data_IF_187124859025
#
_entry.id   IF_187124859025
#
_cell.length_a   1.000
_cell.length_b   1.000
_cell.length_c   1.000
_cell.angle_alpha   90.00
_cell.angle_beta   90.00
_cell.angle_gamma   90.00
#
_symmetry.space_group_name_H-M   'P 1'
#
loop_
_entity.id
_entity.type
_entity.pdbx_description
1 polymer ?
#
# COMPACT_ATOMS: atom_id res chain seq x y z
N UNK A 1 -60.29 -50.66 39.00
CA UNK A 1 -59.89 -50.84 37.47
C UNK A 1 -59.65 -49.53 37.82
N UNK A 2 -58.12 -48.66 38.02
CA UNK A 2 -57.37 -47.50 38.38
C UNK A 2 -55.80 -47.37 38.28
N UNK A 3 -55.05 -48.41 38.18
CA UNK A 3 -53.61 -48.04 38.49
C UNK A 3 -53.35 -48.66 36.99
N UNK A 4 -53.74 -48.79 35.96
CA UNK A 4 -53.41 -48.72 34.76
C UNK A 4 -53.44 -47.59 34.19
N UNK A 5 -54.54 -46.64 34.55
CA UNK A 5 -54.30 -45.63 33.52
C UNK A 5 -53.56 -44.33 33.88
N UNK A 6 -52.90 -44.02 35.39
CA UNK A 6 -52.01 -43.21 35.72
C UNK A 6 -50.39 -43.95 35.26
N UNK A 7 -50.34 -45.06 34.79
CA UNK A 7 -48.94 -45.37 34.03
C UNK A 7 -48.71 -45.07 32.75
N UNK A 8 -49.74 -44.86 31.61
CA UNK A 8 -49.68 -44.79 30.32
C UNK A 8 -49.70 -43.29 30.30
N UNK A 9 -50.56 -42.34 31.12
CA UNK A 9 -50.53 -40.78 30.91
C UNK A 9 -48.89 -40.47 31.90
N UNK A 10 -48.24 -40.89 32.37
CA UNK A 10 -46.90 -40.50 33.12
C UNK A 10 -46.04 -41.30 31.96
N UNK A 11 -46.07 -42.02 31.25
CA UNK A 11 -44.97 -42.22 30.41
C UNK A 11 -45.13 -41.27 29.07
N UNK A 12 -46.85 -40.87 28.17
CA UNK A 12 -47.09 -40.14 27.44
C UNK A 12 -46.16 -38.60 27.60
N UNK A 13 -46.12 -38.20 29.17
CA UNK A 13 -45.46 -37.12 29.31
C UNK A 13 -44.00 -36.75 29.71
N UNK A 14 -43.27 -38.36 29.92
CA UNK A 14 -42.28 -38.40 29.51
C UNK A 14 -41.79 -38.42 28.19
N UNK A 15 -42.15 -38.95 27.75
CA UNK A 15 -41.83 -39.03 25.79
C UNK A 15 -42.02 -37.73 25.12
N UNK A 16 -43.29 -36.87 25.76
CA UNK A 16 -42.90 -35.29 24.92
C UNK A 16 -42.00 -34.54 25.55
N UNK A 17 -41.46 -34.41 26.91
CA UNK A 17 -40.59 -33.78 27.32
C UNK A 17 -39.01 -34.32 26.59
N UNK A 18 -38.94 -35.82 26.61
CA UNK A 18 -37.54 -36.04 25.96
C UNK A 18 -37.98 -35.52 24.59
N UNK A 19 -38.85 -35.60 23.56
CA UNK A 19 -39.11 -34.87 22.41
C UNK A 19 -39.06 -33.59 22.63
N UNK A 20 -39.22 -32.64 23.25
CA UNK A 20 -39.16 -30.88 23.11
C UNK A 20 -37.44 -31.24 23.54
N UNK A 21 -37.42 -31.86 24.30
CA UNK A 21 -35.31 -31.94 24.74
C UNK A 21 -34.50 -31.95 23.41
N UNK A 22 -34.90 -32.88 23.05
CA UNK A 22 -34.49 -33.57 21.44
C UNK A 22 -34.16 -32.11 20.45
N UNK A 23 -35.28 -31.71 20.24
CA UNK A 23 -35.89 -30.57 19.52
C UNK A 23 -34.75 -29.21 20.21
N UNK A 24 -34.69 -29.16 20.89
CA UNK A 24 -34.43 -27.99 21.96
C UNK A 24 -32.39 -28.15 21.46
N UNK A 25 -32.22 -29.44 21.86
CA UNK A 25 -30.60 -29.63 21.10
C UNK A 25 -30.52 -29.43 20.01
N UNK A 26 -31.20 -29.62 19.26
CA UNK A 26 -30.73 -29.80 17.42
C UNK A 26 -31.06 -28.30 17.01
N UNK A 27 -31.55 -27.25 17.97
CA UNK A 27 -31.87 -25.88 17.49
C UNK A 27 -31.28 -24.90 18.20
N UNK A 28 -30.14 -25.72 19.36
CA UNK A 28 -28.99 -25.10 20.07
C UNK A 28 -28.00 -25.41 19.12
N UNK A 29 -28.12 -26.57 18.44
CA UNK A 29 -26.26 -26.75 17.73
C UNK A 29 -26.64 -25.92 15.88
N UNK A 30 -27.84 -26.03 15.54
CA UNK A 30 -28.24 -25.44 14.26
C UNK A 30 -27.48 -24.48 14.37
N UNK A 31 -27.84 -23.76 14.99
CA UNK A 31 -28.07 -22.14 15.56
C UNK A 31 -26.26 -21.76 16.20
N UNK A 32 -25.40 -22.73 16.43
CA UNK A 32 -24.07 -23.02 16.63
C UNK A 32 -22.96 -23.25 15.42
N UNK A 33 -23.80 -23.94 14.87
CA UNK A 33 -23.05 -24.89 13.06
C UNK A 33 -23.29 -23.49 12.17
N UNK A 34 -24.58 -22.43 11.68
CA UNK A 34 -24.29 -21.54 11.38
C UNK A 34 -23.70 -20.47 11.92
N UNK A 35 -23.55 -20.07 12.97
CA UNK A 35 -22.74 -19.16 13.62
C UNK A 35 -20.84 -18.76 13.14
N UNK A 36 -20.41 -20.41 13.08
CA UNK A 36 -19.81 -20.85 12.90
C UNK A 36 -19.17 -20.52 11.26
N UNK A 37 -20.61 -20.80 10.74
CA UNK A 37 -20.17 -20.47 9.06
C UNK A 37 -19.67 -19.23 8.57
N UNK A 38 -20.72 -17.98 9.56
CA UNK A 38 -20.28 -16.73 9.21
C UNK A 38 -19.40 -16.08 9.79
N UNK A 39 -18.93 -16.77 10.89
CA UNK A 39 -17.34 -16.06 11.01
C UNK A 39 -16.30 -16.56 10.34
N UNK A 40 -16.19 -16.45 9.56
CA UNK A 40 -14.89 -16.93 8.57
C UNK A 40 -15.18 -16.23 7.22
N UNK A 41 -15.89 -15.20 7.01
CA UNK A 41 -15.74 -13.95 5.94
C UNK A 41 -14.82 -13.35 6.33
N UNK A 42 -13.38 -14.07 5.86
CA UNK A 42 -12.57 -12.68 5.52
C UNK A 42 -13.49 -12.04 4.74
N UNK A 43 -13.54 -11.10 5.37
CA UNK A 43 -13.99 -9.42 4.38
C UNK A 43 -12.58 -9.46 3.40
N UNK A 44 -12.86 -9.79 2.34
CA UNK A 44 -12.21 -9.79 1.41
C UNK A 44 -12.94 -8.03 0.71
N UNK A 45 -11.83 -6.94 1.45
CA UNK A 45 -12.47 -5.82 1.33
C UNK A 45 -12.73 -5.88 0.44
N UNK A 46 -13.76 -5.43 -0.77
CA UNK A 46 -13.76 -5.36 -2.15
C UNK A 46 -13.40 -3.72 -1.91
N UNK A 47 -12.58 -4.13 -3.13
CA UNK A 47 -11.47 -2.77 -3.27
C UNK A 47 -12.46 -1.78 -4.40
N UNK A 48 -13.77 -0.98 -3.52
CA UNK A 48 -14.50 -0.26 -4.77
C UNK A 48 -13.90 0.76 -5.39
N UNK A 49 -14.25 0.54 -6.49
CA UNK A 49 -13.52 1.25 -8.03
C UNK A 49 -13.96 2.79 -7.87
N UNK A 50 -13.46 3.61 -6.74
CA UNK A 50 -13.59 4.75 -5.98
C UNK A 50 -12.48 5.56 -6.25
N UNK A 51 -11.33 4.76 -6.84
CA UNK A 51 -10.21 5.48 -6.84
C UNK A 51 -10.13 6.42 -7.76
N UNK A 52 -10.37 7.86 -8.14
CA UNK A 52 -10.30 8.60 -9.35
C UNK A 52 -9.13 8.77 -9.56
N UNK A 53 -8.30 8.35 -10.91
CA UNK A 53 -7.34 8.84 -11.34
C UNK A 53 -7.23 10.29 -12.01
N UNK A 54 -6.24 11.12 -12.46
CA UNK A 54 -5.90 11.70 -13.37
C UNK A 54 -6.74 10.94 -14.44
N UNK A 55 -7.35 12.07 -15.44
CA UNK A 55 -8.14 11.38 -16.74
C UNK A 55 -6.71 11.45 -17.88
N UNK A 56 -5.76 12.49 -17.78
CA UNK A 56 -4.70 12.58 -18.95
C UNK A 56 -3.27 13.24 -18.58
N UNK A 57 -2.11 12.73 -18.63
CA UNK A 57 -0.74 13.52 -18.12
C UNK A 57 -0.45 14.55 -18.65
N UNK A 58 0.51 15.92 -18.20
CA UNK A 58 1.47 16.19 -19.51
C UNK A 58 2.22 15.29 -20.45
N UNK A 59 2.38 15.35 -22.01
CA UNK A 59 3.20 14.63 -22.73
C UNK A 59 4.45 14.88 -22.06
N UNK A 60 5.55 13.73 -21.89
CA UNK A 60 6.34 13.65 -21.40
C UNK A 60 7.10 14.55 -22.72
N UNK A 61 8.79 15.18 -22.53
CA UNK A 61 9.46 15.98 -23.12
C UNK A 61 10.27 15.49 -24.11
N UNK A 62 10.97 16.06 -24.94
CA UNK A 62 11.72 15.62 -26.24
C UNK A 62 12.51 14.58 -26.02
N UNK A 63 13.39 15.21 -25.44
CA UNK A 63 14.33 14.72 -24.42
C UNK A 63 14.13 13.37 -23.85
N UNK A 64 13.39 12.94 -23.20
CA UNK A 64 13.07 11.71 -22.45
C UNK A 64 11.96 10.73 -23.75
N UNK A 65 11.65 10.81 -24.67
CA UNK A 65 10.81 9.83 -26.09
C UNK A 65 11.94 8.80 -26.17
N UNK A 66 11.45 8.00 -27.22
CA UNK A 66 12.03 7.02 -27.65
C UNK A 66 12.55 7.18 -28.18
N UNK A 67 14.17 6.90 -28.88
CA UNK A 67 14.85 7.38 -29.72
C UNK A 67 16.38 8.35 -29.09
N UNK A 68 15.78 8.96 -28.37
CA UNK A 68 16.53 9.92 -27.51
C UNK A 68 17.69 9.46 -26.25
N UNK A 69 19.01 9.75 -26.29
CA UNK A 69 19.70 9.46 -25.46
C UNK A 69 19.42 9.84 -24.22
N UNK A 70 19.38 9.11 -23.08
CA UNK A 70 18.85 9.43 -21.34
C UNK A 70 19.87 10.13 -21.14
N UNK A 71 19.90 11.08 -20.55
CA UNK A 71 20.53 11.94 -19.95
C UNK A 71 19.78 12.24 -18.44
N UNK A 72 21.10 11.87 -17.52
CA UNK A 72 20.44 12.01 -15.96
C UNK A 72 20.31 13.24 -15.07
N UNK A 73 21.86 14.10 -15.82
CA UNK A 73 22.06 15.01 -15.35
C UNK A 73 20.76 16.43 -15.93
N UNK A 74 20.11 16.14 -16.56
CA UNK A 74 19.25 17.08 -17.37
C UNK A 74 18.31 16.93 -16.79
N UNK A 75 18.03 15.71 -15.84
CA UNK A 75 16.52 15.41 -14.85
C UNK A 75 16.75 16.06 -13.37
N UNK A 76 18.14 16.12 -13.30
CA UNK A 76 18.45 16.49 -11.56
C UNK A 76 18.74 17.59 -10.97
N UNK A 77 18.43 18.76 -12.27
CA UNK A 77 18.22 19.88 -12.58
C UNK A 77 17.19 20.88 -11.53
N UNK A 78 15.65 20.06 -11.42
CA UNK A 78 14.90 20.61 -10.41
C UNK A 78 15.15 20.61 -8.70
N UNK A 79 15.15 21.76 -8.07
CA UNK A 79 15.49 21.30 -6.88
C UNK A 79 14.25 20.86 -6.14
N UNK A 80 14.86 19.60 -5.24
CA UNK A 80 14.06 18.87 -4.06
C UNK A 80 13.69 19.56 -3.19
N UNK A 81 12.25 19.11 -2.91
CA UNK A 81 10.98 19.60 -1.39
C UNK A 81 11.75 18.69 -0.65
N UNK A 82 11.85 20.08 0.42
CA UNK A 82 12.05 19.70 2.28
C UNK A 82 10.86 19.55 2.99
N UNK A 83 10.00 18.10 2.35
CA UNK A 83 8.52 17.89 2.78
C UNK A 83 8.87 16.97 3.98
N UNK A 84 8.23 16.43 5.06
CA UNK A 84 8.13 15.50 6.05
C UNK A 84 6.74 15.33 6.02
N UNK A 85 6.83 13.87 6.17
CA UNK A 85 4.98 13.65 7.28
C UNK A 85 5.40 12.60 8.27
N UNK A 86 4.50 13.14 9.26
CA UNK A 86 4.68 11.94 10.62
C UNK A 86 4.12 10.89 9.85
N UNK A 87 4.31 9.86 10.72
CA UNK A 87 3.61 8.59 10.29
C UNK A 87 3.10 7.64 11.54
N UNK A 88 2.25 7.37 11.55
CA UNK A 88 1.97 6.11 12.32
C UNK A 88 3.12 5.35 12.65
N UNK A 89 3.51 4.70 14.35
CA UNK A 89 4.23 3.74 14.46
C UNK A 89 4.13 2.63 13.81
N UNK A 90 2.96 1.94 13.83
CA UNK A 90 2.84 1.15 12.71
C UNK A 90 3.20 0.50 11.59
N UNK A 91 3.64 2.15 10.78
CA UNK A 91 3.45 1.47 9.34
C UNK A 91 5.63 2.08 9.17
N UNK A 92 6.08 2.08 10.52
CA UNK A 92 7.70 2.79 10.57
C UNK A 92 8.25 1.42 10.45
N UNK A 93 9.46 1.14 10.11
CA UNK A 93 10.00 0.29 9.99
C UNK A 93 11.11 0.15 8.08
N UNK A 94 11.27 -1.52 7.99
CA UNK A 94 11.51 -1.32 6.74
C UNK A 94 10.77 -2.57 6.37
N UNK A 95 10.47 -2.69 4.68
CA UNK A 95 9.24 -3.70 4.95
C UNK A 95 9.48 -4.45 3.50
N UNK A 96 8.92 -5.70 3.32
CA UNK A 96 9.94 -6.49 2.47
C UNK A 96 8.33 -7.38 1.70
N UNK A 97 8.67 -6.90 0.58
CA UNK A 97 7.32 -7.80 -0.62
C UNK A 97 7.79 -8.62 -1.32
N UNK A 98 6.90 -9.76 -0.99
CA UNK A 98 7.42 -10.93 -1.67
C UNK A 98 6.52 -11.22 -3.04
N UNK A 99 5.06 -11.19 -2.31
CA UNK A 99 4.17 -11.41 -4.29
C UNK A 99 2.85 -10.20 -3.66
N UNK A 100 2.70 -10.48 -5.12
CA UNK A 100 1.51 -8.69 -5.03
C UNK A 100 0.21 -9.65 -6.14
N UNK A 101 -0.59 -9.61 -6.01
CA UNK A 101 -2.04 -10.48 -6.37
C UNK A 101 -2.34 -8.79 -7.44
N UNK A 102 -2.54 -9.12 -8.78
CA UNK A 102 -3.37 -8.13 -9.56
C UNK A 102 -5.03 -8.20 -9.69
N UNK A 103 -5.70 -7.52 -8.97
CA UNK A 103 -7.16 -8.45 -8.62
C UNK A 103 -8.27 -7.52 -9.85
N UNK A 104 -7.38 -6.30 -10.51
CA UNK A 104 -8.17 -5.68 -11.37
C UNK A 104 -7.25 -5.46 -12.71
N UNK A 105 -7.15 -5.34 -14.13
CA UNK A 105 -6.39 -5.52 -15.33
C UNK A 105 -7.04 -4.73 -16.23
N UNK A 106 -7.15 -3.41 -16.59
CA UNK A 106 -7.81 -2.84 -17.90
C UNK A 106 -7.03 -2.08 -18.77
N UNK A 107 -7.06 -2.33 -20.05
CA UNK A 107 -6.23 -2.12 -20.97
C UNK A 107 -6.71 -1.06 -22.08
N UNK A 108 -6.99 0.47 -21.92
CA UNK A 108 -7.34 1.23 -22.27
C UNK A 108 -7.24 1.31 -24.02
N UNK A 109 -6.66 0.06 -24.77
CA UNK A 109 -6.26 0.30 -26.08
C UNK A 109 -7.31 -0.40 -26.79
N UNK A 110 -7.57 -1.93 -26.32
CA UNK A 110 -8.14 -2.38 -26.29
C UNK A 110 -10.16 -2.94 -26.29
N UNK A 111 -9.91 -1.76 -25.08
CA UNK A 111 -10.90 -2.08 -23.64
C UNK A 111 -11.27 -3.60 -23.15
N UNK A 112 -9.97 -4.04 -23.20
CA UNK A 112 -10.14 -5.62 -22.69
C UNK A 112 -9.99 -5.33 -21.28
N UNK A 113 -10.75 -5.50 -20.00
CA UNK A 113 -11.29 -5.62 -19.19
C UNK A 113 -10.72 -6.97 -18.18
N UNK A 114 -9.95 -7.44 -17.42
CA UNK A 114 -9.59 -9.01 -17.15
C UNK A 114 -9.26 -8.31 -14.96
N UNK A 115 -10.24 -9.71 -14.54
CA UNK A 115 -10.78 -9.64 -13.35
C UNK A 115 -10.29 -10.84 -12.94
N UNK A 116 -9.66 -11.75 -13.64
CA UNK A 116 -8.74 -12.77 -12.54
C UNK A 116 -7.73 -12.58 -11.82
N UNK A 117 -7.61 -13.42 -10.68
CA UNK A 117 -6.27 -13.06 -9.94
C UNK A 117 -5.77 -13.19 -10.43
N UNK A 118 -4.28 -12.69 -10.61
CA UNK A 118 -3.36 -13.28 -10.81
C UNK A 118 -1.93 -12.71 -9.95
N UNK A 119 -1.50 -13.76 -9.46
CA UNK A 119 -0.14 -13.51 -8.36
C UNK A 119 1.09 -13.59 -9.02
N UNK A 120 2.24 -13.12 -8.87
CA UNK A 120 3.68 -12.75 -9.22
C UNK A 120 4.92 -12.23 -7.87
N UNK A 121 5.93 -12.78 -8.60
CA UNK A 121 6.69 -12.16 -7.52
C UNK A 121 6.70 -11.08 -7.44
N UNK A 122 7.15 -10.09 -6.82
CA UNK A 122 6.92 -8.37 -6.13
C UNK A 122 8.09 -8.02 -5.39
N UNK A 123 9.98 -8.41 -6.04
CA UNK A 123 10.94 -8.50 -4.88
C UNK A 123 11.25 -7.25 -4.76
N UNK A 124 10.95 -6.30 -3.88
CA UNK A 124 11.52 -4.90 -3.50
C UNK A 124 11.06 -4.93 -1.94
N UNK A 125 11.95 -4.07 -1.48
CA UNK A 125 12.40 -3.46 -0.30
C UNK A 125 12.12 -1.93 -0.39
N UNK A 126 11.09 -1.68 1.02
CA UNK A 126 10.93 -0.10 1.09
C UNK A 126 11.05 0.03 2.63
N UNK A 127 11.43 1.17 2.90
CA UNK A 127 11.48 1.73 4.30
C UNK A 127 10.85 3.25 4.73
N UNK A 128 10.04 3.31 5.52
CA UNK A 128 9.09 4.44 5.91
C UNK A 128 9.87 4.91 7.34
N UNK A 129 9.72 6.23 7.67
CA UNK A 129 10.19 6.34 8.92
C UNK A 129 11.90 6.93 8.47
N UNK A 130 11.96 8.15 9.08
CA UNK A 130 13.45 8.20 8.98
C UNK A 130 14.06 8.96 10.00
N UNK A 131 13.39 10.11 10.55
CA UNK A 131 13.88 10.84 11.99
C UNK A 131 12.69 10.38 13.32
N UNK A 132 12.99 11.16 14.46
CA UNK A 132 12.41 10.83 15.32
C UNK A 132 12.04 11.75 16.22
N UNK A 133 11.10 13.12 15.76
CA UNK A 133 10.90 13.82 16.85
C UNK A 133 11.38 14.25 18.57
N UNK A 134 11.49 14.94 19.42
CA UNK A 134 12.11 14.75 20.69
C UNK A 134 10.75 14.31 21.63
N UNK A 135 9.00 14.00 21.28
CA UNK A 135 7.78 13.80 21.58
C UNK A 135 7.76 12.22 21.66
N UNK A 136 8.92 11.65 20.41
CA UNK A 136 8.69 10.30 19.71
C UNK A 136 7.98 9.77 18.66
N UNK A 137 7.54 10.60 17.71
CA UNK A 137 6.91 10.79 17.15
C UNK A 137 7.73 10.55 15.85
N UNK A 138 7.40 9.99 14.42
CA UNK A 138 8.45 8.87 13.44
C UNK A 138 7.87 10.01 12.49
N UNK A 139 8.87 10.39 11.39
CA UNK A 139 8.53 11.28 10.50
C UNK A 139 9.32 10.74 8.82
N UNK A 140 8.69 10.79 7.92
CA UNK A 140 9.32 9.83 6.95
C UNK A 140 9.54 11.72 5.94
N UNK A 141 10.73 11.30 5.50
CA UNK A 141 10.66 12.34 4.17
C UNK A 141 10.49 12.10 3.11
N UNK A 142 9.66 13.26 2.48
CA UNK A 142 9.51 13.08 0.97
C UNK A 142 10.07 14.40 0.16
N UNK A 143 10.99 13.98 -0.30
CA UNK A 143 12.51 14.64 -1.19
C UNK A 143 11.90 14.59 -2.45
N UNK A 144 11.08 14.97 -3.63
CA UNK A 144 10.43 15.10 -4.97
C UNK A 144 11.31 15.96 -5.57
N UNK A 145 11.66 15.77 -6.77
CA UNK A 145 11.55 15.11 -7.62
C UNK A 145 12.86 14.33 -7.42
N UNK A 146 12.53 12.93 -7.12
CA UNK A 146 14.02 12.02 -7.04
C UNK A 146 13.98 10.63 -8.60
N UNK A 147 14.79 10.21 -8.51
CA UNK A 147 15.13 8.85 -9.20
C UNK A 147 15.46 7.58 -8.73
N UNK A 148 15.18 6.78 -8.98
CA UNK A 148 15.90 5.47 -8.68
C UNK A 148 16.09 4.19 -10.22
N UNK A 149 16.96 4.02 -10.34
CA UNK A 149 17.53 2.67 -11.51
C UNK A 149 17.39 0.97 -11.07
N UNK A 150 17.02 0.43 -11.89
CA UNK A 150 17.09 -0.92 -12.09
C UNK A 150 17.58 -1.42 -13.12
N UNK A 151 18.76 -2.37 -13.06
CA UNK A 151 19.40 -2.86 -14.48
C UNK A 151 18.33 -4.52 -14.42
N UNK A 152 17.77 -4.17 -15.27
CA UNK A 152 17.35 -5.51 -15.72
C UNK A 152 18.50 -6.60 -17.19
N UNK A 153 18.30 -7.16 -17.09
CA UNK A 153 18.73 -8.34 -18.43
C UNK A 153 18.91 -7.51 -19.47
N UNK A 154 17.32 -6.87 -19.85
CA UNK A 154 17.36 -6.56 -21.04
C UNK A 154 17.36 -5.03 -21.33
N UNK A 155 17.29 -4.39 -20.30
CA UNK A 155 17.39 -3.13 -20.14
C UNK A 155 17.57 -2.07 -18.87
N UNK A 156 17.74 -1.03 -18.98
CA UNK A 156 17.58 -0.78 -17.46
C UNK A 156 16.25 0.53 -17.42
N UNK A 157 15.55 0.07 -16.08
CA UNK A 157 14.43 0.83 -15.79
C UNK A 157 14.98 1.60 -15.29
N UNK A 158 14.55 3.10 -15.19
CA UNK A 158 14.49 4.63 -14.25
C UNK A 158 13.45 4.98 -14.50
N UNK A 159 13.51 5.16 -12.92
CA UNK A 159 11.66 5.78 -12.29
C UNK A 159 12.09 7.50 -11.72
N UNK A 160 11.51 8.35 -12.68
CA UNK A 160 11.44 9.52 -12.46
C UNK A 160 10.17 9.80 -11.45
N UNK A 161 10.44 10.00 -10.37
CA UNK A 161 9.31 10.42 -9.73
C UNK A 161 8.87 11.62 -9.18
N UNK A 162 7.88 12.53 -9.86
CA UNK A 162 7.77 13.68 -9.70
C UNK A 162 6.91 14.24 -8.54
N UNK A 163 6.20 13.67 -8.34
CA UNK A 163 5.72 13.91 -6.80
C UNK A 163 5.06 12.50 -6.12
N UNK A 164 5.33 13.34 -4.90
CA UNK A 164 4.65 11.69 -3.90
C UNK A 164 3.62 12.57 -2.86
N UNK A 165 2.41 12.62 -3.08
CA UNK A 165 1.82 12.91 -2.07
C UNK A 165 1.03 12.12 -0.93
N UNK A 166 1.21 12.74 0.22
CA UNK A 166 0.30 11.83 1.34
C UNK A 166 -1.14 12.52 1.45
N UNK A 167 -1.85 11.72 1.55
CA UNK A 167 -3.43 11.88 1.73
C UNK A 167 -4.11 11.99 3.26
N UNK A 168 -3.40 10.52 3.54
CA UNK A 168 -4.33 9.94 4.80
C UNK A 168 -2.71 9.46 5.37
N UNK A 169 -2.11 10.24 6.98
CA UNK A 169 -1.34 9.38 7.59
C UNK A 169 -1.72 9.57 9.03
N UNK A 170 -2.60 8.25 9.60
CA UNK A 170 -3.46 7.93 10.75
C UNK A 170 -3.25 6.89 11.55
N UNK A 171 -3.67 6.34 12.67
CA UNK A 171 -3.65 5.04 12.95
C UNK A 171 -4.24 3.92 12.17
N UNK A 172 -5.36 4.60 11.48
CA UNK A 172 -5.80 4.05 10.75
C UNK A 172 -5.77 2.96 9.51
N UNK A 173 -4.70 4.67 8.74
CA UNK A 173 -4.21 3.59 7.63
C UNK A 173 -3.08 4.97 7.20
N UNK A 174 -2.55 4.97 5.79
CA UNK A 174 -1.70 5.63 5.55
C UNK A 174 -2.09 5.70 4.09
N UNK A 175 -1.82 6.57 3.42
CA UNK A 175 -2.32 6.59 1.90
C UNK A 175 -1.74 7.72 0.89
N UNK A 176 -0.99 7.70 -0.24
CA UNK A 176 -0.29 8.70 -1.23
C UNK A 176 -0.43 8.17 -2.51
N UNK A 177 -0.54 9.68 -3.36
CA UNK A 177 -0.32 9.22 -4.86
C UNK A 177 1.46 9.57 -5.30
N UNK A 178 1.53 8.87 -5.91
CA UNK A 178 2.49 9.18 -6.53
C UNK A 178 2.88 9.02 -8.12
N UNK A 179 3.00 10.26 -8.63
CA UNK A 179 3.24 10.69 -10.12
C UNK A 179 4.98 10.46 -10.70
N UNK A 180 4.72 9.44 -11.45
CA UNK A 180 6.33 9.20 -12.19
C UNK A 180 6.56 8.94 -13.77
N UNK A 181 7.65 9.07 -14.05
CA UNK A 181 7.98 8.61 -15.40
C UNK A 181 8.70 7.44 -15.41
N UNK A 182 8.54 6.58 -16.23
CA UNK A 182 9.60 5.14 -16.50
C UNK A 182 9.89 5.00 -18.01
N UNK A 183 11.61 5.65 -17.65
CA UNK A 183 11.96 5.17 -19.24
C UNK A 183 13.05 3.52 -18.76
N UNK A 184 12.56 3.41 -20.00
CA UNK A 184 13.75 1.71 -20.26
C UNK A 184 14.28 2.40 -21.22
N UNK A 185 15.85 1.76 -21.02
CA UNK A 185 16.75 2.56 -22.22
C UNK A 185 17.98 1.09 -22.01
N UNK A 186 18.43 1.03 -22.92
CA UNK A 186 19.52 0.05 -23.72
C UNK A 186 20.60 0.05 -22.75
N UNK A 187 21.92 -0.50 -22.82
CA UNK A 187 22.81 -0.30 -22.30
C UNK A 187 24.10 1.03 -22.63
N UNK A 188 23.66 1.48 -24.15
CA UNK A 188 24.46 2.68 -24.54
C UNK A 188 23.26 3.81 -24.46
N UNK A 189 22.57 3.90 -23.15
CA UNK A 189 21.31 4.84 -22.75
C UNK A 189 20.61 5.09 -23.68
N UNK A 190 20.17 4.80 -25.17
CA UNK A 190 18.99 5.04 -26.24
C UNK A 190 17.98 4.86 -25.00
N UNK A 191 17.01 5.58 -25.47
CA UNK A 191 15.59 5.20 -24.50
C UNK A 191 14.89 4.35 -25.34
N UNK A 192 14.36 3.28 -25.22
CA UNK A 192 13.48 2.27 -25.93
C UNK A 192 12.30 2.32 -25.79
N UNK A 193 11.82 2.92 -24.52
CA UNK A 193 10.22 2.98 -24.06
C UNK A 193 9.93 4.07 -23.09
N UNK A 194 9.12 4.97 -23.40
CA UNK A 194 8.90 5.92 -22.33
C UNK A 194 7.27 5.89 -22.13
N UNK A 195 6.88 6.04 -21.06
CA UNK A 195 5.41 5.54 -20.02
C UNK A 195 5.35 6.49 -18.63
N UNK A 196 4.22 7.20 -18.31
CA UNK A 196 4.18 7.81 -17.18
C UNK A 196 2.94 6.70 -16.28
N UNK A 197 3.35 6.91 -15.16
CA UNK A 197 2.11 6.03 -13.54
C UNK A 197 1.83 7.51 -13.10
N UNK A 198 0.48 7.31 -12.41
CA UNK A 198 0.11 7.46 -11.00
C UNK A 198 -0.25 6.64 -10.84
N UNK A 199 -0.08 6.41 -9.33
CA UNK A 199 -0.32 5.11 -8.27
C UNK A 199 -0.60 5.70 -7.32
N UNK A 200 -2.10 5.52 -6.96
CA UNK A 200 -2.61 5.76 -5.38
C UNK A 200 -2.57 4.36 -4.28
N UNK A 201 -1.74 4.62 -3.78
CA UNK A 201 -1.33 3.17 -2.78
C UNK A 201 -1.73 3.48 -1.35
N UNK A 202 -2.50 2.82 -0.41
CA UNK A 202 -2.92 3.07 0.45
C UNK A 202 -2.38 1.32 1.58
N UNK A 203 -2.31 1.46 2.45
CA UNK A 203 -1.74 0.74 3.72
C UNK A 203 -2.57 0.63 5.03
N UNK A 204 -2.72 -0.67 5.66
CA UNK A 204 -3.38 -0.38 6.91
C UNK A 204 -2.96 -1.64 7.73
N UNK A 205 -3.04 -1.65 8.54
CA UNK A 205 -2.29 -2.85 9.58
C UNK A 205 -3.27 -3.44 9.81
N UNK A 206 -2.57 -5.13 9.47
CA UNK A 206 -2.71 -6.28 8.98
C UNK A 206 -3.25 -6.93 10.87
N UNK A 207 -3.99 -7.82 10.41
CA UNK A 207 -4.60 -8.47 12.01
C UNK A 207 -3.17 -9.26 12.53
N UNK A 208 -1.98 -9.88 11.67
CA UNK A 208 -0.61 -10.71 12.01
C UNK A 208 0.30 -9.14 12.37
N UNK A 209 0.75 -9.25 13.69
CA UNK A 209 1.54 -8.62 14.22
C UNK A 209 2.96 -8.34 13.20
N UNK A 210 3.64 -7.54 13.04
CA UNK A 210 4.73 -7.17 11.80
C UNK A 210 4.11 -7.22 10.63
N UNK A 211 2.92 -7.33 10.24
CA UNK A 211 2.46 -7.16 8.72
C UNK A 211 1.92 -5.81 8.90
N UNK A 212 1.34 -5.75 7.14
CA UNK A 212 0.70 -4.65 6.69
C UNK A 212 0.06 -4.94 5.01
N UNK A 213 -1.43 -4.35 5.28
CA UNK A 213 -2.04 -4.85 4.09
C UNK A 213 -1.83 -4.02 3.12
N UNK A 214 -1.43 -3.92 1.86
CA UNK A 214 -1.41 -3.11 0.65
C UNK A 214 -2.59 -3.22 -0.17
N UNK A 215 -2.98 -2.05 -0.50
CA UNK A 215 -3.44 -2.10 -1.90
C UNK A 215 -3.30 -0.77 -2.43
N UNK A 216 -2.94 -0.97 -4.32
CA UNK A 216 -2.44 0.14 -4.64
C UNK A 216 -3.43 -0.03 -6.43
N UNK A 217 -3.51 1.14 -6.55
CA UNK A 217 -4.22 1.12 -7.93
C UNK A 217 -3.26 2.12 -9.04
N UNK A 218 -3.22 1.73 -9.89
CA UNK A 218 -1.98 2.18 -10.64
C UNK A 218 -2.62 2.08 -12.20
N UNK A 219 -2.93 3.49 -12.79
CA UNK A 219 -2.79 4.09 -13.76
C UNK A 219 -2.14 4.27 -14.92
N UNK A 220 -1.17 3.56 -15.93
CA UNK A 220 0.02 3.97 -17.14
C UNK A 220 -0.74 4.60 -17.67
N UNK A 221 0.26 5.36 -18.53
CA UNK A 221 0.08 6.72 -19.48
C UNK A 221 1.00 6.74 -20.97
N UNK A 222 0.60 6.95 -22.16
CA UNK A 222 1.55 6.87 -23.10
C UNK A 222 2.43 7.94 -23.00
N UNK A 223 3.72 8.01 -23.79
CA UNK A 223 4.52 9.22 -23.72
C UNK A 223 3.94 11.00 -23.93
N UNK A 224 2.46 10.61 -24.61
CA UNK A 224 1.66 11.98 -25.10
C UNK A 224 0.77 11.68 -23.66
N UNK A 225 0.68 11.62 -22.36
CA UNK A 225 -0.07 11.47 -21.44
C UNK A 225 -1.46 11.11 -21.20
N UNK A 226 -2.02 9.93 -22.75
CA UNK A 226 -3.09 8.90 -23.10
C UNK A 226 -3.37 8.26 -22.03
N UNK A 227 -4.12 7.62 -21.06
CA UNK A 227 -4.50 6.27 -20.34
C UNK A 227 -4.03 4.95 -21.57
N UNK A 228 -3.33 4.11 -21.00
CA UNK A 228 -2.88 2.50 -21.38
C UNK A 228 -3.28 1.83 -21.07
N UNK A 229 -2.93 1.84 -19.67
CA UNK A 229 -3.39 0.48 -18.97
C UNK A 229 -3.93 1.36 -17.29
N UNK A 230 -4.20 0.28 -16.61
CA UNK A 230 -4.77 0.17 -15.13
C UNK A 230 -4.57 -1.02 -14.53
N UNK A 231 -4.31 -1.30 -13.44
CA UNK A 231 -4.04 -2.28 -12.37
C UNK A 231 -4.13 -1.91 -10.87
N UNK A 232 -5.26 -3.10 -10.52
CA UNK A 232 -5.45 -2.67 -9.02
C UNK A 232 -5.10 -4.43 -7.80
N UNK A 233 -3.96 -3.90 -7.03
CA UNK A 233 -2.92 -4.96 -6.71
C UNK A 233 -3.45 -4.75 -5.35
N UNK A 234 -3.25 -5.87 -4.75
CA UNK A 234 -2.84 -6.27 -3.55
C UNK A 234 -1.96 -7.35 -2.49
N UNK A 235 -1.68 -6.75 -1.50
CA UNK A 235 -0.38 -7.49 -0.81
C UNK A 235 -0.55 -7.47 0.44
N UNK A 236 -0.24 -8.62 1.31
CA UNK A 236 0.64 -8.61 2.88
C UNK A 236 1.59 -9.16 3.14
N UNK A 237 2.59 -7.96 3.68
CA UNK A 237 3.64 -7.23 3.16
C UNK A 237 4.08 -7.22 4.63
N UNK A 238 5.45 -7.78 4.96
CA UNK A 238 6.15 -8.58 6.27
C UNK A 238 7.31 -7.15 6.71
N UNK A 239 6.98 -7.10 7.80
CA UNK A 239 8.04 -6.24 8.27
C UNK A 239 9.84 -6.75 8.24
N UNK A 240 10.66 -6.42 7.81
CA UNK A 240 12.18 -6.86 7.82
C UNK A 240 12.57 -6.54 8.83
N UNK A 241 12.42 -5.24 9.38
CA UNK A 241 12.84 -4.55 10.37
C UNK A 241 12.19 -3.81 10.80
N UNK A 242 12.31 -3.07 12.27
CA UNK A 242 11.73 -2.42 12.79
C UNK A 242 12.46 -0.70 12.81
N UNK A 243 11.72 0.24 12.71
CA UNK A 243 11.90 1.33 12.94
C UNK A 243 13.63 1.79 13.48
N UNK A 244 14.36 2.54 12.80
CA UNK A 244 15.53 3.02 12.65
C UNK A 244 15.79 4.45 12.34
N UNK A 245 16.45 5.31 13.02
CA UNK A 245 16.94 6.56 12.17
C UNK A 245 17.85 6.49 11.25
N UNK A 246 17.56 7.44 10.10
CA UNK A 246 18.30 7.41 9.08
C UNK A 246 19.77 8.45 8.94
N UNK A 247 20.74 8.36 9.35
CA UNK A 247 21.51 9.55 9.25
C UNK A 247 21.99 9.84 8.08
N UNK A 248 22.16 9.22 6.56
CA UNK A 248 22.19 9.58 5.79
C UNK A 248 21.20 9.22 4.41
N UNK A 249 20.48 9.79 3.58
CA UNK A 249 20.07 9.64 2.33
C UNK A 249 20.29 10.28 1.01
N UNK A 250 20.26 9.03 0.04
CA UNK A 250 20.72 10.25 -1.17
C UNK A 250 22.01 11.17 -1.09
N UNK A 251 23.03 10.70 -0.32
CA UNK A 251 24.07 12.02 0.08
C UNK A 251 23.83 13.32 1.13
N UNK A 252 22.37 13.21 2.20
CA UNK A 252 21.83 13.94 2.57
C UNK A 252 21.98 14.07 3.56
N UNK A 253 22.53 14.87 4.87
CA UNK A 253 22.45 14.48 6.44
C UNK A 253 20.45 14.73 6.28
N UNK A 254 20.03 13.32 7.13
CA UNK A 254 18.49 13.45 7.18
C UNK A 254 18.03 14.22 8.74
N UNK A 255 18.96 13.89 9.26
CA UNK A 255 19.01 14.80 10.31
C UNK A 255 19.22 16.28 10.65
N UNK A 256 19.82 16.87 10.24
CA UNK A 256 19.97 18.28 9.96
C UNK A 256 18.68 19.22 8.88
N UNK A 257 18.49 17.98 7.87
CA UNK A 257 17.27 18.24 6.86
C UNK A 257 15.97 18.62 7.93
N UNK A 258 15.51 17.54 8.75
CA UNK A 258 14.02 17.60 9.60
C UNK A 258 14.58 18.45 10.96
N UNK A 259 15.84 19.70 11.39
CA UNK A 259 15.76 20.33 11.78
C UNK A 259 15.57 21.33 11.10
N UNK A 260 15.97 21.55 9.82
CA UNK A 260 15.94 22.37 9.22
C UNK A 260 14.37 22.60 8.73
N UNK A 261 13.28 21.48 8.32
CA UNK A 261 11.83 21.59 8.42
C UNK A 261 11.10 21.65 9.75
N UNK A 262 12.11 21.60 10.50
CA UNK A 262 11.17 21.72 12.25
C UNK A 262 10.81 23.23 12.44
N UNK A 263 12.07 23.97 12.13
CA UNK A 263 12.46 25.35 12.31
C UNK A 263 11.57 25.98 11.22
N UNK A 264 11.62 26.02 10.19
CA UNK A 264 11.35 26.37 8.74
C UNK A 264 9.30 26.15 9.15
N UNK A 265 8.88 25.54 9.74
CA UNK A 265 7.24 24.83 10.07
C UNK A 265 7.04 25.80 11.59
N UNK A 266 7.45 26.45 12.07
CA UNK A 266 7.56 26.35 13.77
C UNK A 266 7.05 25.76 14.19
N UNK A 267 8.12 24.44 13.83
CA UNK A 267 7.96 23.38 15.29
C UNK A 267 8.82 23.22 15.80
N UNK A 268 9.59 23.95 16.26
CA UNK A 268 10.75 24.08 16.83
C UNK A 268 10.55 23.27 18.45
N UNK A 269 9.47 22.99 18.83
CA UNK A 269 9.33 22.36 19.57
C UNK A 269 9.37 21.14 19.92
N UNK A 270 9.21 20.46 18.62
CA UNK A 270 9.85 19.31 18.61
C UNK A 270 11.39 18.84 17.92
N UNK A 271 12.14 19.83 17.99
CA UNK A 271 13.26 19.50 17.57
C UNK A 271 14.40 18.34 18.71
N UNK A 272 14.39 17.23 18.14
CA UNK A 272 15.42 16.44 19.09
C UNK A 272 16.69 16.97 19.80
N UNK A 273 16.79 16.26 20.98
CA UNK A 273 17.81 16.89 22.13
C UNK A 273 18.88 16.89 21.36
N UNK A 274 19.38 16.74 20.76
CA UNK A 274 20.96 16.26 20.22
C UNK A 274 21.08 16.96 18.22
N UNK A 275 19.67 18.32 18.20
CA UNK A 275 19.94 19.09 17.44
C UNK A 275 20.90 20.06 16.97
N UNK A 276 21.80 19.66 15.83
CA UNK A 276 23.09 21.11 15.50
C UNK A 276 22.63 22.14 15.63
N UNK A 277 23.21 22.75 16.82
CA UNK A 277 22.53 24.37 16.85
C UNK A 277 23.26 25.23 15.66
N UNK A 278 22.23 25.77 15.05
CA UNK A 278 22.62 26.75 13.57
C UNK A 278 23.58 27.80 13.94
#
# INVERSE_FOLDING_TARGET
MTVLETSYAENANQLGVLRNLRNLIIAVFLTIILGWTFGNQALAKTFELGVEHTEVLPSVSAELRPGAKFNLSAVEAEGQSNVWVKLPEWMCGTWKVGRETAVFRQDFKTGKIDKEPFTYFARHDFQYGMQKDREGGIWHYVGTPYHSKTSLSQFNEIHLVKSKEFRIADEQGVSFTTVMTVIRSNSVSQILETFQQESITSYTPAATPGSIEMTASTKSFDANGKPSRQSNNIATIKQASPFSEVDTYQGKDMKALFCEFLISTDQTNLLPDQAPVP
#
